data_IF_484557436634
#
_entry.id   IF_484557436634
#
_cell.length_a   1.000
_cell.length_b   1.000
_cell.length_c   1.000
_cell.angle_alpha   90.00
_cell.angle_beta   90.00
_cell.angle_gamma   90.00
#
_symmetry.space_group_name_H-M   'P 1'
#
loop_
_entity.id
_entity.type
_entity.pdbx_description
1 polymer ?
#
# COMPACT_ATOMS: atom_id res chain seq x y z
N UNK A 1 31.73 -35.58 -11.33
CA UNK A 1 30.85 -34.01 -11.28
C UNK A 1 32.14 -33.00 -11.50
N UNK A 2 32.16 -32.29 -12.40
CA UNK A 2 33.17 -31.20 -12.94
C UNK A 2 32.88 -30.03 -12.48
N UNK A 3 33.53 -29.62 -11.49
CA UNK A 3 33.20 -28.31 -10.89
C UNK A 3 33.93 -26.91 -11.88
N UNK A 4 33.03 -26.78 -12.42
CA UNK A 4 33.19 -25.72 -13.29
C UNK A 4 33.52 -24.32 -12.75
N UNK A 5 35.10 -24.25 -12.68
CA UNK A 5 35.65 -22.81 -11.53
C UNK A 5 35.75 -21.97 -12.59
N UNK A 6 34.37 -21.17 -12.57
CA UNK A 6 34.36 -19.80 -12.99
C UNK A 6 35.24 -18.86 -13.06
N UNK A 7 36.17 -18.15 -14.49
CA UNK A 7 37.56 -17.47 -13.96
C UNK A 7 37.10 -16.56 -12.93
N UNK A 8 38.35 -15.81 -12.45
CA UNK A 8 38.20 -14.79 -11.34
C UNK A 8 37.83 -13.57 -11.93
N UNK A 9 36.74 -13.24 -11.33
CA UNK A 9 36.28 -11.84 -12.18
C UNK A 9 37.37 -10.41 -12.25
N UNK A 10 37.10 -10.29 -13.29
CA UNK A 10 38.25 -8.44 -13.40
C UNK A 10 37.53 -7.57 -12.21
N UNK A 11 38.35 -7.04 -12.19
CA UNK A 11 38.20 -5.10 -11.15
C UNK A 11 36.87 -4.52 -11.68
N UNK A 12 37.17 -4.76 -12.73
CA UNK A 12 35.51 -3.57 -13.87
C UNK A 12 34.14 -4.63 -13.61
N UNK A 13 34.14 -5.92 -13.47
CA UNK A 13 33.29 -7.00 -13.53
C UNK A 13 32.71 -6.92 -11.55
N UNK A 14 33.53 -6.69 -11.07
CA UNK A 14 32.81 -6.69 -9.64
C UNK A 14 32.35 -4.88 -9.06
N UNK A 15 32.99 -4.28 -9.97
CA UNK A 15 32.10 -2.49 -9.82
C UNK A 15 31.06 -2.66 -10.59
N UNK A 16 30.42 -3.51 -11.75
CA UNK A 16 29.53 -3.80 -12.30
C UNK A 16 28.59 -4.63 -11.40
N UNK A 17 28.96 -5.38 -11.05
CA UNK A 17 28.02 -6.35 -9.85
C UNK A 17 27.55 -5.48 -8.83
N UNK A 18 28.41 -4.79 -7.77
CA UNK A 18 27.85 -3.72 -7.22
C UNK A 18 26.76 -2.87 -7.86
N UNK A 19 27.23 -2.16 -8.46
CA UNK A 19 26.04 -1.09 -8.89
C UNK A 19 25.10 -1.57 -9.69
N UNK A 20 24.82 -3.13 -9.81
CA UNK A 20 23.56 -3.84 -10.07
C UNK A 20 22.75 -4.17 -9.32
N UNK A 21 23.92 -4.35 -7.42
CA UNK A 21 22.99 -4.72 -5.98
C UNK A 21 22.44 -3.28 -5.89
N UNK A 22 22.86 -2.41 -5.80
CA UNK A 22 22.63 -0.64 -5.48
C UNK A 22 21.53 -0.23 -6.23
N UNK A 23 21.18 -1.06 -7.58
CA UNK A 23 20.12 -0.33 -8.31
C UNK A 23 18.94 -1.23 -7.68
N UNK A 24 19.11 -2.63 -7.30
CA UNK A 24 17.97 -3.66 -6.63
C UNK A 24 17.57 -2.57 -5.80
N UNK A 25 18.30 -2.25 -4.32
CA UNK A 25 18.22 -1.71 -3.83
C UNK A 25 17.21 -0.84 -3.25
N UNK A 26 17.83 -0.08 -4.41
CA UNK A 26 17.14 1.67 -5.20
C UNK A 26 15.46 1.51 -5.51
N UNK A 27 15.37 -0.01 -6.45
CA UNK A 27 14.02 -0.04 -6.75
C UNK A 27 13.18 -0.72 -5.60
N UNK A 28 13.44 -1.74 -4.96
CA UNK A 28 12.86 -1.69 -3.38
C UNK A 28 12.81 -0.94 -2.59
N UNK A 29 13.67 -0.09 -2.02
CA UNK A 29 12.80 1.42 -1.82
C UNK A 29 12.01 1.68 -2.30
N UNK A 30 12.00 2.29 -3.41
CA UNK A 30 10.69 3.20 -4.47
C UNK A 30 9.46 2.34 -3.65
N UNK A 31 9.66 0.83 -4.06
CA UNK A 31 8.44 0.19 -3.96
C UNK A 31 7.98 0.22 -2.77
N UNK A 32 8.97 -0.26 -1.35
CA UNK A 32 8.31 0.33 0.16
C UNK A 32 7.90 1.68 0.18
N UNK A 33 8.24 2.33 -0.27
CA UNK A 33 7.48 4.01 -0.39
C UNK A 33 6.18 4.04 -0.71
N UNK A 34 5.93 3.83 -1.99
CA UNK A 34 5.04 3.54 -2.33
C UNK A 34 3.98 2.55 -1.86
N UNK A 35 4.35 1.33 -1.12
CA UNK A 35 3.45 0.52 -0.08
C UNK A 35 2.89 1.48 0.99
N UNK A 36 3.97 2.16 1.29
CA UNK A 36 3.70 3.29 2.64
C UNK A 36 2.70 4.32 2.26
N UNK A 37 2.68 4.66 1.14
CA UNK A 37 1.52 5.75 0.48
C UNK A 37 0.25 4.82 0.55
N UNK A 38 0.32 3.51 -0.27
CA UNK A 38 -1.02 3.04 -0.08
C UNK A 38 -1.60 2.67 0.53
N UNK A 39 -0.75 2.74 2.06
CA UNK A 39 -1.30 2.40 2.85
C UNK A 39 -1.95 3.01 3.96
N UNK A 40 -1.45 4.55 3.87
CA UNK A 40 -2.19 6.00 4.18
C UNK A 40 -3.10 6.11 3.15
N UNK A 41 -3.55 5.84 2.16
CA UNK A 41 -4.58 6.33 0.92
C UNK A 41 -5.66 5.33 1.67
N UNK A 42 -5.25 3.96 2.05
CA UNK A 42 -6.23 2.66 2.16
C UNK A 42 -6.87 2.97 3.73
N UNK A 43 -6.53 3.75 4.79
CA UNK A 43 -6.79 4.17 5.86
C UNK A 43 -7.55 4.95 6.22
N UNK A 44 -7.20 6.37 5.37
CA UNK A 44 -7.76 7.25 5.21
C UNK A 44 -9.18 6.87 4.65
N UNK A 45 -9.30 6.36 3.45
CA UNK A 45 -10.58 5.49 2.53
C UNK A 45 -11.28 4.83 3.80
N UNK A 46 -11.22 4.26 4.46
CA UNK A 46 -11.31 3.14 5.69
C UNK A 46 -12.38 4.39 6.58
N UNK A 47 -11.75 5.44 7.10
CA UNK A 47 -11.85 6.71 8.00
C UNK A 47 -13.07 7.52 7.27
N UNK A 48 -13.00 7.63 6.06
CA UNK A 48 -14.47 8.39 5.48
C UNK A 48 -15.44 7.03 5.21
N UNK A 49 -15.33 5.85 5.28
CA UNK A 49 -16.46 4.72 5.35
C UNK A 49 -16.94 5.05 7.01
N UNK A 50 -16.20 5.23 7.59
CA UNK A 50 -16.99 4.52 8.97
C UNK A 50 -17.93 6.53 9.11
N UNK A 51 -17.13 7.16 8.65
CA UNK A 51 -17.61 8.75 9.18
C UNK A 51 -19.34 8.96 8.15
N UNK A 52 -19.46 7.91 6.64
CA UNK A 52 -20.66 8.08 6.14
C UNK A 52 -21.67 6.87 7.12
N UNK A 53 -20.83 5.80 7.40
CA UNK A 53 -21.80 4.84 8.64
C UNK A 53 -22.16 5.12 9.76
N UNK A 54 -21.63 6.51 10.65
CA UNK A 54 -22.30 7.44 11.31
C UNK A 54 -23.26 8.76 10.73
N UNK A 55 -23.29 8.82 9.08
CA UNK A 55 -24.15 9.47 9.09
C UNK A 55 -25.58 8.47 8.40
N UNK A 56 -25.16 7.73 7.74
CA UNK A 56 -26.35 6.56 7.36
C UNK A 56 -27.15 6.32 8.93
N UNK A 57 -26.61 6.30 10.28
CA UNK A 57 -27.31 5.77 11.06
C UNK A 57 -27.93 6.90 12.08
N UNK A 58 -27.47 8.29 12.07
CA UNK A 58 -28.06 9.72 11.99
C UNK A 58 -29.59 10.05 11.24
N UNK A 59 -29.55 9.27 9.93
CA UNK A 59 -30.52 9.22 8.71
C UNK A 59 -30.98 8.59 9.32
N UNK A 60 -31.17 7.00 9.34
CA UNK A 60 -32.24 6.13 9.81
C UNK A 60 -32.59 6.32 11.36
N UNK A 61 -32.08 7.31 12.09
CA UNK A 61 -32.57 7.64 13.65
C UNK A 61 -33.91 8.67 13.21
N UNK A 62 -33.33 9.76 12.65
CA UNK A 62 -34.06 10.75 11.90
C UNK A 62 -35.69 10.20 11.26
N UNK A 63 -35.05 9.18 10.19
CA UNK A 63 -36.29 8.33 9.41
C UNK A 63 -36.95 7.82 10.43
N UNK A 64 -36.67 6.61 11.35
CA UNK A 64 -37.52 6.48 12.64
C UNK A 64 -38.51 7.32 13.14
N UNK A 65 -37.45 9.06 13.67
CA UNK A 65 -38.66 9.60 14.91
C UNK A 65 -39.44 9.95 13.77
N UNK A 66 -39.52 10.12 12.44
CA UNK A 66 -40.57 10.79 11.63
C UNK A 66 -41.61 9.82 11.59
N UNK A 67 -41.42 8.87 11.03
CA UNK A 67 -42.05 7.56 11.13
C UNK A 67 -43.18 7.10 12.68
N UNK A 68 -42.55 7.05 14.22
CA UNK A 68 -42.98 7.02 15.36
C UNK A 68 -43.72 8.44 15.18
N UNK A 69 -44.01 9.61 14.88
CA UNK A 69 -44.83 11.02 14.88
C UNK A 69 -45.66 10.41 14.03
N UNK A 70 -45.39 10.33 12.57
CA UNK A 70 -46.39 10.08 12.22
C UNK A 70 -48.00 8.66 12.39
N UNK A 71 -47.07 8.17 13.37
CA UNK A 71 -48.00 6.98 14.31
C UNK A 71 -48.80 7.53 14.81
N UNK A 72 -48.97 8.59 15.70
CA UNK A 72 -49.11 9.09 16.84
C UNK A 72 -51.02 9.82 16.46
N UNK A 73 -51.85 9.36 16.49
CA UNK A 73 -52.98 10.12 15.97
C UNK A 73 -53.65 10.79 17.43
N UNK A 74 -54.33 11.84 16.65
CA UNK A 74 -54.72 12.03 15.86
C UNK A 74 -53.28 13.01 15.65
N UNK A 75 -52.64 13.25 14.05
CA UNK A 75 -51.57 13.94 13.28
C UNK A 75 -52.41 15.61 12.96
N UNK A 76 -51.92 16.49 13.48
CA UNK A 76 -52.77 17.84 13.10
C UNK A 76 -51.56 18.27 11.76
N UNK A 77 -52.52 19.10 10.89
CA UNK A 77 -51.94 19.79 9.96
C UNK A 77 -50.94 20.31 9.97
N UNK A 78 -50.29 21.04 10.57
CA UNK A 78 -48.42 21.54 11.11
C UNK A 78 -47.72 20.72 11.13
N UNK A 79 -48.20 19.73 12.24
CA UNK A 79 -46.88 18.72 11.86
C UNK A 79 -47.06 17.83 10.89
N UNK A 80 -48.12 17.90 10.18
CA UNK A 80 -48.20 17.18 8.55
C UNK A 80 -46.84 18.17 7.91
N UNK A 81 -47.39 19.14 7.74
CA UNK A 81 -46.14 20.34 6.81
C UNK A 81 -44.66 19.82 7.60
N UNK A 82 -44.73 20.11 8.98
CA UNK A 82 -43.32 20.13 9.54
C UNK A 82 -42.48 18.72 9.13
N UNK A 83 -43.15 17.79 9.04
CA UNK A 83 -42.76 16.08 8.89
C UNK A 83 -42.76 15.84 7.04
N UNK A 84 -43.57 16.50 6.24
CA UNK A 84 -42.77 16.98 4.68
C UNK A 84 -41.40 17.68 4.71
N UNK A 85 -41.36 19.01 5.41
CA UNK A 85 -40.43 19.68 5.25
C UNK A 85 -38.94 18.74 5.34
N UNK A 86 -39.15 18.14 7.01
CA UNK A 86 -37.90 17.18 7.66
C UNK A 86 -37.89 15.90 6.56
N UNK A 87 -38.79 15.11 5.61
CA UNK A 87 -38.93 14.12 4.63
C UNK A 87 -38.34 14.37 3.31
N UNK A 88 -38.30 15.85 2.70
CA UNK A 88 -37.63 16.22 1.18
C UNK A 88 -35.97 16.70 2.02
N UNK A 89 -36.09 16.80 3.19
CA UNK A 89 -34.30 17.31 3.95
C UNK A 89 -33.77 16.18 4.22
N UNK A 90 -34.25 15.07 4.74
CA UNK A 90 -33.52 13.64 4.88
C UNK A 90 -33.43 12.68 3.33
N UNK A 91 -34.13 13.35 2.40
CA UNK A 91 -34.51 12.29 1.02
C UNK A 91 -33.21 13.52 0.38
N UNK A 92 -33.05 14.54 0.52
CA UNK A 92 -31.84 15.43 0.45
C UNK A 92 -30.65 15.15 0.48
N UNK A 93 -30.33 14.72 1.77
CA UNK A 93 -29.03 14.10 2.83
C UNK A 93 -28.58 12.53 1.92
N UNK A 94 -29.76 11.81 1.95
CA UNK A 94 -29.59 10.29 1.46
C UNK A 94 -29.04 10.38 -0.17
N UNK A 95 -29.05 11.61 -1.13
CA UNK A 95 -29.15 11.48 -1.93
C UNK A 95 -27.52 12.15 -2.61
N UNK A 96 -26.79 13.19 -1.32
CA UNK A 96 -25.91 13.32 -1.08
C UNK A 96 -24.99 12.25 -0.63
N UNK A 97 -25.24 11.42 0.66
CA UNK A 97 -24.71 10.66 1.29
C UNK A 97 -24.59 9.75 -0.10
N UNK A 98 -25.06 8.76 -0.89
CA UNK A 98 -25.29 8.00 -2.04
C UNK A 98 -24.53 8.03 -2.69
N UNK A 99 -24.50 9.56 -3.16
CA UNK A 99 -23.14 10.11 -3.91
C UNK A 99 -21.78 9.59 -3.54
N UNK A 100 -21.29 10.01 -1.93
CA UNK A 100 -20.67 10.54 -1.35
C UNK A 100 -19.35 9.06 -1.17
N UNK A 101 -20.69 7.90 -1.12
CA UNK A 101 -20.36 6.65 -1.15
C UNK A 101 -20.03 6.01 -2.33
N UNK A 102 -20.35 6.53 -3.22
CA UNK A 102 -20.15 5.56 -4.61
C UNK A 102 -18.53 6.32 -4.82
N UNK A 103 -18.13 7.56 -4.68
CA UNK A 103 -16.99 8.34 -5.30
C UNK A 103 -15.68 7.45 -3.98
N UNK A 104 -16.43 7.12 -2.83
CA UNK A 104 -15.60 6.40 -1.97
C UNK A 104 -15.11 5.17 -2.47
N UNK A 105 -16.31 4.11 -3.05
CA UNK A 105 -16.45 3.02 -3.49
C UNK A 105 -15.29 2.81 -4.70
N UNK A 106 -15.80 3.89 -5.56
CA UNK A 106 -15.03 3.75 -6.45
C UNK A 106 -13.53 4.10 -6.29
N UNK A 107 -13.25 4.91 -5.67
CA UNK A 107 -11.55 4.94 -5.04
C UNK A 107 -11.14 3.83 -4.41
N UNK A 108 -11.54 2.98 -3.44
CA UNK A 108 -11.40 1.84 -3.38
C UNK A 108 -10.85 1.14 -4.19
N UNK A 109 -12.29 1.34 -5.26
CA UNK A 109 -11.92 0.14 -6.32
C UNK A 109 -10.35 0.25 -6.74
N UNK A 110 -9.75 1.10 -7.31
CA UNK A 110 -8.39 1.70 -7.85
C UNK A 110 -7.63 1.48 -6.64
N UNK A 111 -7.79 1.64 -5.73
CA UNK A 111 -6.84 0.99 -4.71
C UNK A 111 -6.35 -0.03 -4.38
N UNK A 112 -7.44 -1.40 -4.37
CA UNK A 112 -7.54 -2.65 -4.73
C UNK A 112 -6.86 -3.42 -5.58
N UNK A 113 -6.96 -2.21 -7.04
CA UNK A 113 -6.21 -2.64 -8.21
C UNK A 113 -4.60 -2.59 -8.22
N UNK A 114 -4.57 -1.21 -7.36
CA UNK A 114 -2.90 -1.00 -7.18
C UNK A 114 -2.49 -1.49 -6.22
N UNK A 115 -2.79 -2.37 -5.04
CA UNK A 115 -2.00 -3.18 -4.29
C UNK A 115 -2.36 -4.58 -4.65
N UNK A 116 -2.97 -4.89 -5.81
CA UNK A 116 -2.66 -6.71 -6.36
C UNK A 116 -1.48 -6.32 -6.99
N UNK A 117 -0.97 -5.23 -8.09
CA UNK A 117 -0.32 -4.41 -8.66
C UNK A 117 1.09 -4.29 -8.12
N UNK A 118 1.31 -3.68 -7.15
CA UNK A 118 2.04 -3.44 -5.90
C UNK A 118 3.13 -4.52 -5.63
N UNK A 119 1.65 -5.19 -4.76
CA UNK A 119 2.28 -6.55 -4.17
C UNK A 119 3.01 -7.40 -4.90
N UNK A 120 2.74 -7.84 -6.51
CA UNK A 120 3.77 -8.49 -7.43
C UNK A 120 4.87 -7.95 -7.55
N UNK A 121 4.73 -6.60 -7.67
CA UNK A 121 6.36 -6.19 -7.99
C UNK A 121 6.97 -6.31 -6.59
N UNK A 122 6.69 -6.11 -5.11
CA UNK A 122 7.43 -6.31 -4.08
C UNK A 122 7.85 -7.60 -3.58
N UNK A 123 7.05 -8.77 -4.15
CA UNK A 123 6.73 -9.94 -3.96
C UNK A 123 8.38 -10.35 -4.99
N UNK A 124 8.38 -9.79 -6.08
CA UNK A 124 9.66 -9.79 -6.84
C UNK A 124 10.80 -9.30 -6.42
N UNK A 125 10.59 -8.07 -5.94
CA UNK A 125 11.87 -7.19 -5.54
C UNK A 125 12.46 -8.19 -4.12
N UNK A 126 11.80 -8.81 -3.18
CA UNK A 126 12.28 -8.91 -2.21
C UNK A 126 13.03 -10.18 -2.60
N UNK A 127 12.36 -10.88 -3.19
CA UNK A 127 13.31 -12.11 -3.96
C UNK A 127 14.93 -11.85 -4.73
N UNK A 128 14.51 -11.04 -5.61
CA UNK A 128 16.30 -9.89 -6.28
C UNK A 128 17.04 -9.48 -4.80
N UNK A 129 16.41 -8.68 -3.96
CA UNK A 129 17.24 -8.36 -2.58
C UNK A 129 17.44 -9.63 -2.05
N UNK A 130 16.85 -10.78 -1.59
CA UNK A 130 17.76 -12.41 -1.66
C UNK A 130 18.87 -12.60 -2.33
N UNK A 131 18.59 -12.51 -3.66
CA UNK A 131 19.71 -12.79 -4.57
C UNK A 131 21.05 -12.25 -4.52
N UNK A 132 20.40 -10.79 -4.62
CA UNK A 132 21.79 -9.57 -4.54
C UNK A 132 22.31 -9.68 -3.18
N UNK A 133 21.49 -9.52 -2.15
CA UNK A 133 22.62 -10.41 -0.88
C UNK A 133 23.49 -11.42 -1.14
N UNK A 134 23.08 -12.57 -1.46
CA UNK A 134 23.74 -13.96 -1.98
C UNK A 134 25.17 -13.63 -2.58
N UNK A 135 25.01 -12.69 -3.52
CA UNK A 135 25.83 -12.07 -4.70
C UNK A 135 26.77 -11.02 -3.83
N UNK A 136 26.33 -10.49 -2.97
CA UNK A 136 27.14 -8.97 -1.98
C UNK A 136 28.11 -10.09 -1.17
N UNK A 137 27.49 -11.00 -0.20
CA UNK A 137 28.34 -12.09 0.22
C UNK A 137 29.12 -13.01 -0.41
N UNK A 138 29.06 -13.45 -1.30
CA UNK A 138 30.00 -13.75 -2.96
C UNK A 138 31.26 -13.01 -3.24
N UNK A 139 30.94 -11.53 -3.31
CA UNK A 139 31.88 -10.35 -3.88
C UNK A 139 32.73 -10.36 -2.43
N UNK A 140 32.21 -10.15 -1.21
CA UNK A 140 32.82 -9.95 -0.20
C UNK A 140 33.82 -11.27 0.20
N UNK A 141 33.86 -12.26 0.27
CA UNK A 141 34.43 -13.33 0.18
C UNK A 141 35.29 -13.30 -0.66
N UNK A 142 35.40 -13.31 -2.03
CA UNK A 142 36.33 -13.01 -3.09
C UNK A 142 37.22 -11.83 -2.91
N UNK A 143 36.47 -10.73 -2.13
CA UNK A 143 37.70 -9.77 -1.97
C UNK A 143 38.24 -9.82 -0.83
N UNK A 144 37.63 -10.88 0.20
CA UNK A 144 38.47 -10.88 1.41
C UNK A 144 40.18 -12.08 0.97
N UNK A 145 39.29 -13.05 0.12
CA UNK A 145 40.59 -14.03 -0.42
C UNK A 145 41.84 -13.88 -1.20
N UNK A 146 41.13 -12.45 -2.10
CA UNK A 146 42.33 -11.61 -2.80
C UNK A 146 42.97 -10.97 -1.78
N UNK A 147 42.41 -10.28 -1.27
CA UNK A 147 43.57 -9.84 0.06
C UNK A 147 44.37 -10.78 0.91
N UNK A 148 43.73 -11.08 0.96
CA UNK A 148 44.89 -12.53 1.66
C UNK A 148 46.18 -12.83 0.98
N UNK A 149 45.43 -13.34 0.20
CA UNK A 149 46.58 -14.12 -1.16
C UNK A 149 47.28 -12.71 -1.26
N UNK A 150 47.17 -11.34 -1.26
CA UNK A 150 47.83 -10.60 -1.76
C UNK A 150 49.12 -10.25 -0.36
N UNK A 151 48.98 -10.10 0.29
CA UNK A 151 49.08 -10.00 2.04
C UNK A 151 50.54 -11.42 1.88
N UNK A 152 49.83 -12.89 2.01
CA UNK A 152 50.63 -13.75 2.19
C UNK A 152 52.30 -13.82 0.48
N UNK A 153 51.63 -13.01 -0.61
CA UNK A 153 52.71 -13.21 -1.40
C UNK A 153 54.03 -11.80 -1.24
N UNK A 154 53.53 -11.12 -0.45
CA UNK A 154 54.53 -9.86 0.01
C UNK A 154 55.18 -10.02 1.04
N UNK A 155 54.47 -11.24 1.89
CA UNK A 155 55.50 -11.90 3.10
C UNK A 155 56.72 -12.72 2.91
N UNK A 156 56.51 -12.99 1.92
CA UNK A 156 57.34 -13.81 1.10
C UNK A 156 58.49 -13.48 0.48
N UNK A 157 58.33 -12.46 0.44
CA UNK A 157 59.22 -11.35 -0.05
C UNK A 157 60.31 -10.71 0.47
N UNK A 158 59.87 -10.30 1.54
CA UNK A 158 60.94 -10.12 2.78
C UNK A 158 61.60 -10.85 3.66
#
# INVERSE_FOLDING_TARGET
MAFIIKPKPKNNDIRKELNSIKKICANHETLCRSFTKWKADIDENNAQLEILSETMESLRNRHRKIRDRLSRKPVDANTVAELQKEIEHVESQVDIWMKELAEINEARTNLDVEFIRLRSKLQRSMTNIEVANIDFDRIERLHHDTWKNFLHKNVNLT
#
